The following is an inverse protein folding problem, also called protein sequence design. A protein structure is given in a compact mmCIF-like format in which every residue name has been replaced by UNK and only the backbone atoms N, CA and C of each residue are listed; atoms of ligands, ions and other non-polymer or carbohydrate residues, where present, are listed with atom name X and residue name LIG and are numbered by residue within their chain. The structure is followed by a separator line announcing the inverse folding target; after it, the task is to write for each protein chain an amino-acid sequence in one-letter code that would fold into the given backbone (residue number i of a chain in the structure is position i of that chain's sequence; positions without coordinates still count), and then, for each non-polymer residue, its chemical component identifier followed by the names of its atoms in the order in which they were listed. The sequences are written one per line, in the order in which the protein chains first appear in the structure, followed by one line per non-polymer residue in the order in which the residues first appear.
data_IF_149093163477
#
_entry.id   IF_149093163477
#
_cell.length_a   1.000
_cell.length_b   1.000
_cell.length_c   1.000
_cell.angle_alpha   90.00
_cell.angle_beta   90.00
_cell.angle_gamma   90.00
#
_symmetry.space_group_name_H-M   'P 1'
#
loop_
_entity.id
_entity.type
_entity.pdbx_description
1 polymer ?
#
# COMPACT_ATOMS: atom_id res chain seq x y z
N UNK A 1 28.37 22.75 -47.57
CA UNK A 1 27.31 23.73 -47.23
C UNK A 1 25.78 22.95 -47.98
N UNK A 2 25.72 22.08 -46.63
CA UNK A 2 24.41 21.48 -46.70
C UNK A 2 23.42 22.31 -45.68
N UNK A 3 21.90 22.89 -45.99
CA UNK A 3 21.17 23.11 -45.58
C UNK A 3 20.01 22.50 -44.54
N UNK A 4 19.89 22.76 -43.09
CA UNK A 4 18.88 21.38 -42.83
C UNK A 4 16.71 21.50 -43.18
N UNK A 5 16.49 20.48 -43.21
CA UNK A 5 15.21 20.84 -43.71
C UNK A 5 14.44 21.46 -42.67
N UNK A 6 13.36 22.10 -42.96
CA UNK A 6 11.93 22.31 -42.28
C UNK A 6 11.36 20.78 -41.95
N UNK A 7 11.07 21.33 -40.60
CA UNK A 7 10.43 19.77 -40.38
C UNK A 7 9.02 20.44 -40.10
N UNK A 8 7.64 19.55 -40.85
CA UNK A 8 6.03 19.70 -40.62
C UNK A 8 5.69 19.95 -39.60
N UNK A 9 5.33 20.57 -38.74
CA UNK A 9 4.35 20.65 -37.85
C UNK A 9 3.07 20.09 -38.11
N UNK A 10 2.59 19.44 -37.73
CA UNK A 10 1.00 18.80 -37.59
C UNK A 10 0.47 18.81 -36.24
N UNK A 11 -0.62 20.08 -36.21
CA UNK A 11 -1.19 20.97 -35.54
C UNK A 11 -2.87 19.58 -35.46
N UNK A 12 -2.83 19.21 -34.71
CA UNK A 12 -4.09 18.39 -34.25
C UNK A 12 -4.08 17.40 -32.95
N UNK A 13 -4.33 17.82 -31.88
CA UNK A 13 -5.00 16.57 -30.83
C UNK A 13 -6.07 17.75 -30.09
N UNK A 14 -7.23 18.34 -30.51
CA UNK A 14 -8.12 18.74 -29.73
C UNK A 14 -9.32 18.28 -30.08
N UNK A 15 -10.09 16.96 -30.37
CA UNK A 15 -10.82 16.34 -31.32
C UNK A 15 -11.17 15.03 -29.97
N UNK A 16 -9.89 14.79 -29.43
CA UNK A 16 -10.35 13.16 -28.11
C UNK A 16 -10.36 13.73 -27.07
N UNK A 17 -9.83 15.31 -26.64
CA UNK A 17 -10.60 15.66 -25.05
C UNK A 17 -11.65 15.86 -25.24
N UNK A 18 -12.71 16.52 -26.11
CA UNK A 18 -13.77 16.91 -25.58
C UNK A 18 -14.88 16.04 -25.61
N UNK A 19 -14.37 14.59 -26.18
CA UNK A 19 -15.40 13.16 -26.55
C UNK A 19 -15.35 12.46 -25.13
N UNK A 20 -13.80 12.59 -24.07
CA UNK A 20 -13.95 12.27 -22.92
C UNK A 20 -14.54 12.48 -21.94
N UNK A 21 -14.69 13.69 -22.04
CA UNK A 21 -15.21 15.17 -20.74
C UNK A 21 -16.55 14.93 -21.04
N UNK A 22 -16.93 14.85 -22.49
CA UNK A 22 -19.00 15.09 -22.58
C UNK A 22 -19.11 13.14 -22.15
N UNK A 23 -18.39 12.38 -22.29
CA UNK A 23 -18.79 10.93 -21.49
C UNK A 23 -18.39 11.06 -19.84
N UNK A 24 -17.51 11.60 -19.56
CA UNK A 24 -17.63 11.48 -18.03
C UNK A 24 -18.92 12.19 -17.19
N UNK A 25 -19.29 13.79 -18.02
CA UNK A 25 -20.24 14.39 -17.49
C UNK A 25 -21.58 13.22 -17.70
N UNK A 26 -21.86 12.62 -18.20
CA UNK A 26 -23.25 11.73 -18.57
C UNK A 26 -23.45 10.58 -17.53
N UNK A 27 -22.02 10.42 -17.08
CA UNK A 27 -21.96 8.99 -16.47
C UNK A 27 -22.29 9.66 -14.89
N UNK A 28 -21.76 10.64 -14.51
CA UNK A 28 -21.42 11.46 -13.18
C UNK A 28 -22.98 11.97 -13.09
N UNK A 29 -23.70 12.44 -14.02
CA UNK A 29 -24.92 13.11 -14.05
C UNK A 29 -26.49 11.53 -13.33
N UNK A 30 -25.73 10.57 -14.58
CA UNK A 30 -26.99 8.87 -13.99
C UNK A 30 -26.38 8.75 -12.46
N UNK A 31 -25.25 8.67 -12.13
CA UNK A 31 -24.90 7.96 -10.78
C UNK A 31 -25.92 9.18 -9.88
N UNK A 32 -26.01 10.47 -9.56
CA UNK A 32 -26.23 11.26 -9.25
C UNK A 32 -27.96 11.54 -8.93
N UNK A 33 -28.68 11.25 -10.04
CA UNK A 33 -29.78 11.27 -10.17
C UNK A 33 -30.67 10.22 -9.51
N UNK A 34 -29.90 8.87 -9.55
CA UNK A 34 -30.21 7.52 -8.94
C UNK A 34 -30.20 7.42 -7.36
N UNK A 35 -29.04 8.06 -7.02
CA UNK A 35 -29.09 8.13 -5.25
C UNK A 35 -29.98 9.18 -4.84
N UNK A 36 -30.55 10.51 -5.85
CA UNK A 36 -31.60 11.33 -5.43
C UNK A 36 -33.03 10.85 -5.22
N UNK A 37 -33.39 9.63 -6.32
CA UNK A 37 -34.37 9.43 -6.27
C UNK A 37 -34.85 8.38 -5.41
N UNK A 38 -33.94 7.49 -4.87
CA UNK A 38 -33.70 6.90 -3.75
C UNK A 38 -34.17 7.30 -2.48
N UNK A 39 -33.20 8.51 -2.02
CA UNK A 39 -33.54 9.34 -0.80
C UNK A 39 -34.96 9.90 -0.83
N UNK A 40 -35.40 10.24 -1.54
CA UNK A 40 -36.96 10.87 -1.85
C UNK A 40 -37.93 9.68 -1.47
N UNK A 41 -37.24 8.48 -1.90
CA UNK A 41 -39.15 7.24 -1.73
C UNK A 41 -38.88 7.49 0.04
N UNK A 42 -37.43 7.02 0.55
CA UNK A 42 -37.20 7.40 1.81
C UNK A 42 -37.77 8.38 3.00
N UNK A 43 -37.79 9.51 2.05
CA UNK A 43 -38.39 10.70 2.94
C UNK A 43 -39.98 10.38 3.10
N UNK A 44 -40.44 10.31 1.95
CA UNK A 44 -41.89 9.79 2.02
C UNK A 44 -42.54 9.03 3.13
N UNK A 45 -42.06 7.79 2.97
CA UNK A 45 -42.01 7.04 4.31
C UNK A 45 -41.96 7.38 5.51
N UNK A 46 -41.86 8.67 5.91
CA UNK A 46 -41.01 9.41 7.49
C UNK A 46 -42.84 10.51 7.55
N UNK A 47 -43.58 10.61 6.57
CA UNK A 47 -44.70 11.64 7.06
C UNK A 47 -45.75 10.63 6.86
N UNK A 48 -46.39 9.49 6.97
CA UNK A 48 -47.27 9.07 7.29
C UNK A 48 -48.26 7.85 7.88
N UNK A 49 -47.40 7.80 9.16
CA UNK A 49 -47.85 6.65 10.03
C UNK A 49 -47.97 7.35 11.38
N UNK A 50 -48.91 7.04 11.96
CA UNK A 50 -49.50 7.65 13.38
C UNK A 50 -48.42 6.67 14.38
N UNK A 51 -48.11 7.67 15.54
CA UNK A 51 -48.04 6.91 17.20
C UNK A 51 -46.60 6.85 17.26
N UNK A 52 -45.83 7.34 17.65
CA UNK A 52 -44.70 7.29 18.53
C UNK A 52 -44.53 5.85 19.54
N UNK A 53 -45.72 5.00 18.91
CA UNK A 53 -45.83 3.73 20.20
C UNK A 53 -44.92 2.61 19.00
N UNK A 54 -44.98 2.69 17.83
CA UNK A 54 -44.59 1.37 17.11
C UNK A 54 -43.17 1.25 17.23
N UNK A 55 -42.76 2.65 16.94
CA UNK A 55 -41.42 3.33 17.11
C UNK A 55 -40.22 2.76 18.34
N UNK A 56 -40.82 2.20 19.62
CA UNK A 56 -40.11 2.19 20.72
C UNK A 56 -40.42 0.40 20.83
N UNK A 57 -41.40 -0.32 20.05
CA UNK A 57 -41.50 -1.72 20.28
C UNK A 57 -40.58 -2.47 18.84
N UNK A 58 -40.29 -1.55 18.32
CA UNK A 58 -38.86 -1.78 16.57
C UNK A 58 -37.56 -1.98 17.88
N UNK A 59 -37.43 -0.41 18.09
CA UNK A 59 -36.09 -0.76 18.83
C UNK A 59 -35.74 -1.64 19.97
N UNK A 60 -37.20 -1.75 20.82
CA UNK A 60 -37.20 -3.50 21.83
C UNK A 60 -36.53 -4.85 21.44
N UNK A 61 -36.93 -5.08 20.08
CA UNK A 61 -36.97 -6.08 19.26
C UNK A 61 -35.41 -5.97 19.13
N UNK A 62 -34.66 -5.04 18.39
CA UNK A 62 -33.39 -5.51 17.90
C UNK A 62 -32.52 -5.42 19.08
N UNK A 63 -32.27 -5.22 20.37
CA UNK A 63 -31.83 -5.33 21.43
C UNK A 63 -31.90 -6.36 21.95
N UNK A 64 -33.01 -7.11 22.23
CA UNK A 64 -32.94 -8.32 22.44
C UNK A 64 -32.36 -9.64 21.38
N UNK A 65 -32.69 -9.47 20.14
CA UNK A 65 -32.13 -10.22 19.32
C UNK A 65 -30.14 -9.87 19.10
N UNK A 66 -29.48 -9.04 19.77
CA UNK A 66 -27.80 -8.58 19.58
C UNK A 66 -27.56 -9.24 21.09
N UNK A 67 -28.33 -9.29 21.90
CA UNK A 67 -28.02 -9.77 23.31
C UNK A 67 -28.05 -11.24 23.57
N UNK A 68 -28.06 -12.35 22.13
CA UNK A 68 -27.88 -13.64 22.20
C UNK A 68 -26.91 -14.48 21.71
N UNK A 69 -25.99 -12.87 21.52
CA UNK A 69 -24.88 -13.54 20.49
C UNK A 69 -23.76 -13.67 21.38
N UNK A 70 -23.52 -13.40 22.96
CA UNK A 70 -22.65 -13.36 23.66
C UNK A 70 -22.66 -14.38 24.60
N UNK A 71 -22.21 -15.47 24.52
CA UNK A 71 -22.30 -16.59 25.85
C UNK A 71 -23.28 -17.88 26.16
N UNK A 72 -22.90 -18.63 25.13
CA UNK A 72 -22.85 -19.84 25.51
C UNK A 72 -21.96 -20.98 25.07
N UNK A 73 -21.12 -20.87 26.30
CA UNK A 73 -19.76 -22.14 26.49
C UNK A 73 -20.70 -23.29 26.27
N UNK A 74 -20.18 -24.24 25.29
CA UNK A 74 -20.75 -25.72 25.24
C UNK A 74 -20.05 -26.84 26.41
N UNK A 75 -20.65 -27.21 27.18
CA UNK A 75 -19.99 -28.63 27.56
C UNK A 75 -20.17 -29.18 26.70
N UNK A 76 -19.40 -30.26 27.13
CA UNK A 76 -19.59 -30.94 25.86
C UNK A 76 -20.35 -32.13 25.73
N UNK A 77 -20.66 -32.37 24.93
CA UNK A 77 -21.54 -33.81 24.26
C UNK A 77 -20.57 -34.40 23.11
N UNK A 78 -20.49 -35.76 23.42
CA UNK A 78 -19.57 -36.15 22.70
C UNK A 78 -20.38 -36.69 21.57
N UNK A 79 -21.10 -36.26 20.79
CA UNK A 79 -20.68 -36.65 18.86
C UNK A 79 -21.44 -36.27 17.64
N UNK A 80 -21.53 -35.14 17.53
CA UNK A 80 -21.99 -34.31 16.80
C UNK A 80 -20.44 -33.80 16.20
N UNK A 81 -20.38 -34.01 15.30
CA UNK A 81 -19.60 -33.35 13.93
C UNK A 81 -19.69 -32.10 13.91
N UNK A 82 -19.49 -30.84 14.49
CA UNK A 82 -19.78 -29.75 14.05
C UNK A 82 -18.85 -29.24 13.20
N UNK A 83 -19.10 -29.12 11.75
CA UNK A 83 -18.28 -28.89 10.74
C UNK A 83 -17.37 -27.20 11.39
N UNK A 84 -16.60 -28.16 10.94
CA UNK A 84 -15.24 -26.43 10.88
C UNK A 84 -15.58 -25.87 9.96
N UNK A 85 -16.33 -24.73 10.08
CA UNK A 85 -16.14 -23.53 9.13
C UNK A 85 -14.78 -23.44 9.03
N UNK A 86 -13.98 -24.03 7.80
CA UNK A 86 -12.60 -23.95 7.82
C UNK A 86 -12.51 -22.62 6.89
N UNK A 87 -11.83 -21.75 7.60
CA UNK A 87 -10.83 -20.16 7.59
C UNK A 87 -10.20 -21.14 6.39
N UNK A 88 -9.40 -22.02 5.35
CA UNK A 88 -8.84 -22.25 4.77
C UNK A 88 -9.58 -22.24 3.29
N UNK A 89 -10.59 -21.76 2.88
CA UNK A 89 -10.82 -21.87 1.66
C UNK A 89 -10.61 -20.30 0.93
N UNK A 90 -10.06 -19.13 2.31
CA UNK A 90 -9.15 -18.13 1.64
C UNK A 90 -8.22 -18.25 1.10
N UNK A 91 -7.42 -18.95 1.68
CA UNK A 91 -5.91 -19.61 0.74
C UNK A 91 -5.39 -20.03 -0.39
N UNK A 92 -6.19 -20.41 -1.16
CA UNK A 92 -5.73 -20.87 -2.39
C UNK A 92 -5.90 -19.77 -4.01
N UNK A 93 -6.38 -18.49 -3.68
CA UNK A 93 -6.14 -17.47 -4.59
C UNK A 93 -5.31 -17.21 -5.11
N UNK A 94 -4.25 -16.80 -5.96
CA UNK A 94 -2.92 -16.32 -6.61
C UNK A 94 -3.48 -14.49 -5.96
N UNK A 95 -2.62 -14.25 -5.39
CA UNK A 95 -2.48 -13.14 -4.92
C UNK A 95 -1.45 -11.54 -5.67
N UNK A 96 -2.16 -10.64 -6.31
CA UNK A 96 -0.98 -9.69 -6.94
C UNK A 96 -1.76 -8.73 -6.70
N UNK A 97 -0.41 -7.98 -5.98
CA UNK A 97 -0.41 -6.81 -5.12
C UNK A 97 0.70 -6.00 -5.91
N UNK A 98 0.40 -3.77 -5.56
CA UNK A 98 1.85 -3.31 -5.93
C UNK A 98 2.99 -3.68 -5.12
N UNK A 99 3.67 -3.22 -5.98
CA UNK A 99 4.98 -2.75 -5.39
C UNK A 99 5.66 -1.28 -5.62
N UNK A 100 5.68 -0.55 -4.56
CA UNK A 100 6.04 0.79 -4.67
C UNK A 100 7.45 1.33 -3.73
N UNK A 101 7.76 2.15 -3.90
CA UNK A 101 8.69 2.74 -3.94
C UNK A 101 7.77 4.04 -2.68
N UNK A 102 8.51 4.23 -1.72
CA UNK A 102 7.35 5.54 -0.96
C UNK A 102 8.69 6.06 -0.18
N UNK A 103 8.99 7.81 -0.72
CA UNK A 103 9.99 8.28 -1.07
C UNK A 103 9.40 9.46 0.39
N UNK A 104 9.74 9.44 1.77
CA UNK A 104 9.53 10.19 2.66
C UNK A 104 10.17 11.45 2.58
N UNK A 105 9.67 13.07 2.87
CA UNK A 105 11.17 14.27 3.08
C UNK A 105 11.81 14.32 2.11
N UNK A 106 12.85 15.34 2.35
CA UNK A 106 13.52 15.83 1.24
C UNK A 106 15.22 16.30 1.52
N UNK A 107 16.31 16.19 0.46
CA UNK A 107 17.62 16.59 1.49
C UNK A 107 17.92 15.34 2.80
N UNK A 108 18.05 15.95 3.56
CA UNK A 108 19.00 15.76 5.12
C UNK A 108 17.80 14.24 5.33
N UNK A 109 16.63 14.38 5.49
CA UNK A 109 15.51 13.68 5.67
C UNK A 109 14.83 12.98 5.55
N UNK A 110 15.14 12.97 4.06
CA UNK A 110 14.77 11.77 2.75
C UNK A 110 15.40 10.57 3.11
N UNK A 111 14.35 9.70 2.88
CA UNK A 111 14.20 8.09 3.49
C UNK A 111 13.48 7.50 2.74
N UNK A 112 13.79 6.29 2.38
CA UNK A 112 13.19 5.63 1.11
C UNK A 112 12.54 4.09 2.23
N UNK A 113 11.49 3.57 1.39
CA UNK A 113 10.48 2.71 2.04
C UNK A 113 10.16 1.96 0.32
N UNK A 114 9.78 0.65 1.26
CA UNK A 114 9.36 -0.21 0.17
C UNK A 114 8.21 -0.82 0.55
N UNK A 115 6.71 -0.77 -0.44
CA UNK A 115 5.50 -0.48 -0.05
C UNK A 115 4.85 -1.77 -1.02
N UNK A 116 4.55 -3.22 -0.41
CA UNK A 116 3.92 -4.16 -0.93
C UNK A 116 2.45 -4.74 -0.68
N UNK A 117 1.98 -4.27 -1.24
CA UNK A 117 0.98 -3.93 -1.06
C UNK A 117 0.11 -3.93 0.70
N UNK A 118 0.22 -4.00 1.46
CA UNK A 118 -0.34 -3.32 2.95
C UNK A 118 0.88 -3.24 3.01
N UNK A 119 2.23 -4.09 3.21
CA UNK A 119 3.34 -3.95 4.11
C UNK A 119 4.25 -2.84 3.53
N UNK A 120 4.38 -2.00 4.60
CA UNK A 120 5.50 -1.08 4.34
C UNK A 120 6.96 -1.22 4.58
N UNK A 121 7.78 -1.84 4.06
CA UNK A 121 9.35 -1.78 5.01
C UNK A 121 10.63 -1.25 4.46
N UNK A 122 11.78 -0.92 5.53
CA UNK A 122 12.29 0.35 6.21
C UNK A 122 13.60 -0.31 6.57
N UNK A 123 14.68 0.33 6.38
CA UNK A 123 15.74 0.01 7.72
C UNK A 123 16.12 1.84 7.69
N UNK A 124 16.06 1.68 9.27
CA UNK A 124 16.43 3.45 9.60
C UNK A 124 17.12 2.82 11.03
N UNK A 125 17.32 3.88 11.66
CA UNK A 125 17.93 4.55 12.77
C UNK A 125 16.64 4.74 13.98
N UNK A 126 16.74 3.68 14.82
CA UNK A 126 15.59 4.17 16.26
C UNK A 126 15.98 5.41 17.17
N UNK A 127 17.21 6.08 16.66
CA UNK A 127 17.42 7.05 17.17
C UNK A 127 18.83 7.32 16.81
N UNK A 128 18.32 8.55 15.59
CA UNK A 128 19.18 9.27 14.68
C UNK A 128 19.92 10.08 15.43
N UNK A 129 20.11 10.65 16.09
CA UNK A 129 20.29 11.99 17.14
C UNK A 129 21.84 11.08 18.06
N UNK A 130 21.61 9.86 18.33
CA UNK A 130 22.52 9.46 19.40
C UNK A 130 23.47 8.22 18.73
N UNK A 131 22.91 8.14 17.14
CA UNK A 131 23.64 6.93 16.71
C UNK A 131 25.11 7.42 16.28
N UNK A 132 25.86 6.75 16.56
CA UNK A 132 27.41 6.19 15.12
C UNK A 132 26.86 5.99 14.46
N UNK A 133 27.01 6.62 13.63
CA UNK A 133 26.32 6.01 11.57
C UNK A 133 27.48 5.07 11.11
N UNK A 134 28.81 5.68 11.33
CA UNK A 134 30.19 4.88 11.46
C UNK A 134 30.25 3.13 11.33
N UNK A 135 29.18 3.26 12.76
CA UNK A 135 29.83 2.11 13.33
C UNK A 135 28.74 0.96 13.46
N UNK A 136 27.41 1.95 13.90
CA UNK A 136 25.91 1.39 14.17
C UNK A 136 25.36 0.74 12.80
N UNK A 137 24.54 -0.25 12.71
CA UNK A 137 23.62 -0.79 11.48
C UNK A 137 22.52 -0.39 11.66
N UNK A 138 21.50 0.10 10.72
CA UNK A 138 20.40 0.72 10.58
C UNK A 138 19.73 -0.97 10.77
N UNK A 139 18.40 -0.37 11.97
CA UNK A 139 17.50 -1.12 11.88
C UNK A 139 15.99 -2.05 11.01
N UNK A 140 16.17 -2.79 11.03
CA UNK A 140 15.03 -3.53 10.10
C UNK A 140 13.31 -3.33 10.60
N UNK A 141 12.64 -2.95 9.97
CA UNK A 141 11.18 -2.52 10.36
C UNK A 141 10.22 -2.94 9.37
N UNK A 142 8.89 -2.84 10.22
CA UNK A 142 7.76 -3.79 8.75
C UNK A 142 6.55 -2.77 9.53
N UNK A 143 5.98 -1.97 8.54
CA UNK A 143 4.17 -1.24 8.89
C UNK A 143 3.49 -1.97 8.30
N UNK A 144 2.40 -1.95 8.96
CA UNK A 144 0.76 -1.89 8.33
C UNK A 144 1.21 -0.01 7.54
N UNK A 145 0.26 -0.89 6.24
CA UNK A 145 0.84 0.95 5.65
C UNK A 145 -0.21 2.02 6.22
N UNK A 146 -1.46 1.27 6.14
CA UNK A 146 -2.72 2.00 6.69
C UNK A 146 -2.82 2.62 8.22
N UNK A 147 -1.81 2.27 9.00
CA UNK A 147 -1.89 2.23 10.34
C UNK A 147 -0.44 3.93 10.70
N UNK A 148 0.29 3.84 9.53
CA UNK A 148 1.36 4.87 9.46
C UNK A 148 1.41 5.54 8.53
N UNK A 149 0.96 5.90 7.39
CA UNK A 149 0.52 6.67 6.33
C UNK A 149 0.51 8.10 6.75
N UNK A 150 -0.61 7.78 7.98
CA UNK A 150 -0.34 9.59 8.18
C UNK A 150 0.56 9.76 9.10
N UNK A 151 1.14 9.49 9.66
CA UNK A 151 2.03 9.80 10.35
C UNK A 151 3.32 9.92 9.34
N UNK A 152 3.82 9.16 8.21
CA UNK A 152 4.65 10.03 7.27
C UNK A 152 5.00 11.57 6.66
N UNK A 153 3.60 12.37 7.28
CA UNK A 153 3.20 13.38 7.04
C UNK A 153 3.01 13.68 5.50
N UNK A 154 2.48 15.16 5.05
CA UNK A 154 1.84 15.10 3.99
C UNK A 154 2.96 15.33 2.62
N UNK A 155 4.43 15.21 3.21
CA UNK A 155 5.97 15.60 1.80
C UNK A 155 5.82 14.13 1.82
N UNK A 156 5.35 12.98 1.06
CA UNK A 156 5.55 12.31 0.36
C UNK A 156 5.20 11.51 -0.64
N UNK A 157 5.91 11.28 -1.69
CA UNK A 157 5.47 10.32 -3.03
C UNK A 157 5.75 9.29 -3.13
N UNK A 158 5.12 8.38 -4.24
CA UNK A 158 4.91 7.36 -4.30
C UNK A 158 5.64 6.76 -5.56
N UNK A 159 6.42 6.24 -5.81
CA UNK A 159 6.76 6.08 -7.16
C UNK A 159 6.54 3.80 -7.41
N UNK A 160 5.40 4.04 -8.57
CA UNK A 160 5.05 2.76 -8.97
C UNK A 160 6.33 1.87 -9.31
N UNK A 161 6.31 0.72 -9.25
CA UNK A 161 7.58 0.06 -9.29
C UNK A 161 7.14 -1.01 -10.16
N UNK A 162 5.44 -1.56 -9.64
CA UNK A 162 5.27 -2.68 -10.70
C UNK A 162 4.44 -3.17 -10.24
N UNK A 163 4.08 -4.66 -9.98
CA UNK A 163 3.60 -5.65 -8.87
C UNK A 163 4.17 -7.49 -8.11
N UNK A 164 3.77 -7.52 -7.24
CA UNK A 164 4.11 -9.05 -6.74
C UNK A 164 3.28 -9.58 -6.63
N UNK A 165 3.48 -11.04 -6.91
CA UNK A 165 2.60 -12.24 -7.15
C UNK A 165 3.00 -12.98 -5.97
N UNK A 166 1.84 -13.56 -5.46
CA UNK A 166 2.06 -14.90 -4.49
C UNK A 166 1.03 -15.69 -4.58
N UNK A 167 1.01 -17.36 -4.55
CA UNK A 167 0.26 -18.09 -4.93
C UNK A 167 -0.86 -17.84 -3.76
N UNK A 168 -0.87 -17.80 -2.87
CA UNK A 168 -1.85 -17.55 -1.96
C UNK A 168 -1.56 -16.88 -0.50
N UNK A 169 -2.29 -16.35 0.64
CA UNK A 169 -1.76 -15.28 1.51
C UNK A 169 -0.79 -16.23 2.68
N UNK A 170 -0.68 -17.78 2.70
CA UNK A 170 0.22 -17.94 3.15
C UNK A 170 1.95 -18.34 2.52
N UNK A 171 2.14 -18.00 1.39
CA UNK A 171 3.15 -17.64 0.75
C UNK A 171 3.70 -16.07 0.57
N UNK A 172 2.60 -15.57 0.95
CA UNK A 172 2.66 -13.98 0.75
C UNK A 172 3.44 -13.84 2.57
N UNK A 173 2.81 -14.32 3.61
CA UNK A 173 3.41 -14.44 4.75
C UNK A 173 4.69 -15.02 4.69
N UNK A 174 5.32 -16.33 4.56
CA UNK A 174 6.27 -16.20 4.44
C UNK A 174 7.53 -15.53 3.54
N UNK A 175 6.65 -14.80 2.41
CA UNK A 175 7.61 -13.94 1.67
C UNK A 175 7.99 -12.97 2.76
N UNK A 176 6.53 -12.51 3.44
CA UNK A 176 7.00 -10.88 4.29
C UNK A 176 7.75 -11.60 5.65
N UNK A 177 7.97 -12.80 6.38
CA UNK A 177 8.39 -13.20 6.90
C UNK A 177 10.08 -13.35 6.52
N UNK A 178 10.48 -14.01 5.76
CA UNK A 178 12.17 -13.57 4.70
C UNK A 178 12.53 -11.95 4.82
N UNK A 179 11.77 -11.32 4.32
CA UNK A 179 12.19 -9.61 4.63
C UNK A 179 12.61 -9.21 5.52
N UNK A 180 11.35 -9.65 6.84
CA UNK A 180 11.83 -9.12 8.18
C UNK A 180 13.04 -9.60 8.81
N UNK A 181 13.69 -11.05 8.01
CA UNK A 181 14.74 -11.49 8.67
C UNK A 181 15.86 -10.76 8.18
N UNK A 182 16.16 -9.83 6.75
CA UNK A 182 17.18 -9.31 6.31
C UNK A 182 17.36 -8.15 7.36
N UNK A 183 18.54 -8.72 7.66
CA UNK A 183 19.39 -7.60 8.46
C UNK A 183 20.86 -6.56 7.72
N UNK A 184 20.71 -5.64 7.79
CA UNK A 184 21.79 -4.56 7.55
C UNK A 184 23.07 -5.48 7.77
N UNK A 185 24.09 -5.28 6.80
CA UNK A 185 25.62 -5.96 6.66
C UNK A 185 26.89 -4.97 6.90
N UNK A 186 26.33 -4.01 6.64
CA UNK A 186 27.27 -2.84 7.21
C UNK A 186 26.69 -1.55 7.54
N UNK A 187 28.01 -0.96 8.51
CA UNK A 187 27.57 0.24 9.14
C UNK A 187 26.49 1.19 8.39
N UNK A 188 26.01 1.77 8.80
CA UNK A 188 25.34 3.38 8.16
C UNK A 188 26.52 4.58 7.47
N UNK A 189 26.22 5.40 6.82
CA UNK A 189 26.86 6.07 5.82
C UNK A 189 28.22 5.29 5.34
N UNK A 190 27.93 3.62 4.54
CA UNK A 190 28.45 2.93 3.75
C UNK A 190 28.14 1.98 2.58
N UNK A 191 28.66 1.75 1.62
CA UNK A 191 27.73 1.40 1.07
C UNK A 191 27.85 -0.11 1.40
N UNK A 192 26.23 -0.50 1.40
CA UNK A 192 25.46 -1.52 1.91
C UNK A 192 24.94 -1.61 3.13
N UNK A 193 24.91 -0.05 3.16
CA UNK A 193 24.60 0.06 5.05
C UNK A 193 23.02 1.53 4.65
N UNK A 194 22.53 1.89 3.58
CA UNK A 194 21.76 2.51 3.89
C UNK A 194 20.47 2.43 3.39
N UNK A 195 19.46 2.67 3.77
CA UNK A 195 17.53 2.17 3.10
C UNK A 195 17.81 1.74 1.97
N UNK A 196 18.90 2.70 0.79
CA UNK A 196 18.27 2.26 -0.04
C UNK A 196 18.85 0.80 -0.64
N UNK A 197 19.93 0.36 0.13
CA UNK A 197 20.65 -0.52 -0.14
C UNK A 197 19.71 -1.96 0.53
N UNK A 198 18.88 -1.92 1.41
CA UNK A 198 18.37 -2.95 1.84
C UNK A 198 16.92 -2.89 0.94
N UNK A 199 16.15 -2.15 0.37
CA UNK A 199 15.38 -1.74 -0.41
C UNK A 199 15.70 -2.53 -1.70
N UNK A 200 17.00 -2.67 -2.24
CA UNK A 200 17.84 -3.30 -3.73
C UNK A 200 17.44 -4.62 -2.84
N UNK A 201 17.87 -5.25 -1.46
CA UNK A 201 18.11 -6.30 -1.17
C UNK A 201 16.86 -7.03 -1.07
N UNK A 202 15.83 -6.84 -0.64
CA UNK A 202 14.67 -6.75 -0.20
C UNK A 202 14.12 -7.42 -2.19
N UNK A 203 14.26 -6.67 -3.21
CA UNK A 203 13.39 -6.84 -4.32
C UNK A 203 14.68 -7.99 -5.07
N UNK A 204 15.38 -8.02 -4.56
CA UNK A 204 16.45 -9.15 -5.21
C UNK A 204 15.85 -10.41 -4.38
N UNK A 205 15.73 -10.65 -3.23
CA UNK A 205 15.30 -12.02 -2.31
C UNK A 205 14.03 -12.08 -2.94
N UNK A 206 13.07 -11.39 -3.11
CA UNK A 206 11.55 -11.29 -3.66
C UNK A 206 11.61 -11.95 -5.52
N UNK A 207 12.44 -11.50 -6.14
CA UNK A 207 12.93 -11.57 -7.48
C UNK A 207 13.74 -13.26 -7.34
N UNK A 208 14.46 -13.37 -6.75
CA UNK A 208 14.88 -14.61 -6.67
C UNK A 208 14.06 -16.13 -6.07
N UNK A 209 12.92 -15.41 -5.57
CA UNK A 209 11.85 -16.22 -5.12
C UNK A 209 10.75 -16.79 -5.99
N UNK A 210 10.59 -15.74 -6.92
CA UNK A 210 9.74 -15.43 -8.17
C UNK A 210 8.19 -14.64 -7.90
N UNK A 211 8.55 -13.70 -6.67
CA UNK A 211 7.28 -12.79 -6.55
C UNK A 211 7.70 -12.01 -7.26
N UNK A 212 8.23 -11.05 -7.62
CA UNK A 212 8.24 -9.86 -8.30
C UNK A 212 9.46 -10.16 -9.68
N UNK A 213 9.37 -9.52 -11.39
CA UNK A 213 9.71 -9.33 -11.95
C UNK A 213 11.06 -8.87 -12.40
N UNK A 214 11.84 -9.16 -13.34
CA UNK A 214 13.09 -8.09 -13.38
C UNK A 214 12.99 -6.92 -13.45
N UNK A 215 11.89 -6.65 -14.48
CA UNK A 215 11.36 -5.22 -14.46
C UNK A 215 11.84 -4.48 -13.40
N UNK A 216 10.53 -4.98 -12.20
CA UNK A 216 10.74 -4.51 -10.77
C UNK A 216 11.50 -3.91 -10.11
N UNK A 217 12.73 -4.63 -10.51
CA UNK A 217 14.23 -4.79 -9.76
C UNK A 217 14.47 -3.70 -10.42
N UNK A 218 14.47 -3.73 -12.02
CA UNK A 218 15.29 -2.56 -12.53
C UNK A 218 15.01 -1.33 -12.79
N UNK A 219 13.66 -1.51 -12.74
CA UNK A 219 12.35 -0.02 -12.22
C UNK A 219 13.33 0.50 -10.53
N UNK A 220 13.65 -0.12 -10.10
CA UNK A 220 14.13 0.26 -8.50
C UNK A 220 15.69 0.69 -9.01
N UNK A 221 16.52 -0.73 -9.42
CA UNK A 221 17.71 0.27 -9.70
C UNK A 221 18.24 1.33 -10.60
N UNK A 222 17.44 1.80 -11.35
CA UNK A 222 17.23 2.96 -12.26
C UNK A 222 17.03 4.42 -11.25
N UNK A 223 16.30 4.05 -10.18
CA UNK A 223 16.26 4.94 -9.18
C UNK A 223 16.89 5.42 -8.45
N UNK A 224 17.66 4.38 -7.89
CA UNK A 224 18.39 4.21 -7.01
C UNK A 224 20.11 4.60 -7.83
N UNK A 225 19.95 4.32 -9.08
CA UNK A 225 21.72 4.80 -9.80
C UNK A 225 21.66 6.03 -9.81
N UNK A 226 20.07 6.96 -10.24
CA UNK A 226 20.08 7.55 -10.29
C UNK A 226 20.15 8.61 -9.17
N UNK A 227 19.76 8.28 -7.96
CA UNK A 227 19.82 9.51 -6.85
C UNK A 227 20.46 8.70 -5.54
N UNK A 228 21.32 7.44 -5.87
CA UNK A 228 21.82 7.57 -4.64
C UNK A 228 23.26 8.02 -4.49
N UNK A 229 24.15 8.64 -5.10
CA UNK A 229 24.63 9.69 -4.72
C UNK A 229 24.31 11.42 -4.02
N UNK A 230 23.12 11.07 -5.26
CA UNK A 230 22.43 12.73 -4.19
C UNK A 230 21.73 12.21 -2.86
N UNK A 231 21.34 11.29 -2.92
CA UNK A 231 20.75 11.00 -1.24
C UNK A 231 21.77 10.38 -0.42
N UNK A 232 22.89 9.69 -0.74
CA UNK A 232 23.85 9.70 0.03
C UNK A 232 24.67 11.18 1.00
N UNK A 233 25.01 11.38 -0.10
CA UNK A 233 25.22 13.20 0.05
C UNK A 233 24.42 13.77 0.92
N UNK A 234 23.00 13.73 0.93
CA UNK A 234 22.36 15.13 1.53
C UNK A 234 21.96 13.94 2.55
N UNK A 235 21.63 12.70 3.05
CA UNK A 235 21.02 12.16 4.12
C UNK A 235 22.57 12.13 5.25
N UNK A 236 23.55 11.10 4.81
CA UNK A 236 24.56 11.01 5.32
C UNK A 236 26.14 11.93 5.24
N UNK A 237 25.97 12.86 4.41
CA UNK A 237 27.44 13.92 4.34
C UNK A 237 28.50 13.60 3.37
N UNK A 238 28.06 12.10 3.20
CA UNK A 238 29.40 11.48 2.17
C UNK A 238 28.97 10.67 0.73
N UNK A 239 29.63 10.78 -0.05
CA UNK A 239 29.69 9.81 -1.09
C UNK A 239 29.76 8.37 -1.08
N UNK A 240 28.12 7.47 -1.93
CA UNK A 240 29.14 5.83 -1.18
C UNK A 240 29.01 5.14 -1.90
N UNK A 241 29.09 5.88 -3.33
CA UNK A 241 28.98 5.17 -4.56
C UNK A 241 30.51 5.86 -5.39
N UNK A 242 31.38 5.73 -5.07
CA UNK A 242 32.76 6.40 -5.74
C UNK A 242 32.85 5.65 -7.27
#
# INVERSE_FOLDING_TARGET
MIRPGQIIASSKPQRWFAIIFRTCSRIAGQVLLSKFINLSRHVMFLQNTPSSFVALLYFGATLLWASIQVLASPVPNPNVDIAHFSNSQLSKREIEVNVDLVIGGVGKNEHWYLLIGPQLFQAGARDFATMDATKSKLTTSSYNWDEVESQLGGDYYILPLGKATSKDADDQGEAFAKIREIRMKKAAAKKGGNCMDYNMDVLKLLRRKGYVSKAVVAAYKQEYDDNYTRVSKAVWGVDLQP
#
